data_IF_661560624333
#
_entry.id   IF_661560624333
#
_cell.length_a   1.000
_cell.length_b   1.000
_cell.length_c   1.000
_cell.angle_alpha   90.00
_cell.angle_beta   90.00
_cell.angle_gamma   90.00
#
_symmetry.space_group_name_H-M   'P 1'
#
loop_
_entity.id
_entity.type
_entity.pdbx_description
1 polymer ?
#
# COMPACT_ATOMS: atom_id res chain seq x y z
N UNK A 1 30.21 -22.66 -23.47
CA UNK A 1 30.97 -22.39 -22.24
C UNK A 1 30.10 -21.06 -21.89
N UNK A 2 29.35 -20.92 -20.87
CA UNK A 2 27.90 -20.21 -20.78
C UNK A 2 27.31 -20.64 -19.14
N UNK A 3 28.17 -20.19 -18.19
CA UNK A 3 28.40 -20.22 -16.71
C UNK A 3 28.42 -18.92 -16.10
N UNK A 4 28.60 -17.82 -16.32
CA UNK A 4 28.91 -16.34 -15.87
C UNK A 4 27.67 -15.45 -15.45
N UNK A 5 26.04 -15.99 -16.24
CA UNK A 5 25.31 -14.74 -15.81
C UNK A 5 24.39 -14.71 -14.62
N UNK A 6 24.80 -15.35 -13.55
CA UNK A 6 23.77 -14.98 -12.67
C UNK A 6 24.57 -14.79 -11.01
N UNK A 7 25.49 -14.49 -11.27
CA UNK A 7 25.53 -13.63 -9.84
C UNK A 7 25.93 -12.12 -9.56
N UNK A 8 24.42 -11.54 -9.64
CA UNK A 8 24.31 -10.48 -9.07
C UNK A 8 23.59 -11.11 -7.36
N UNK A 9 24.49 -10.86 -6.68
CA UNK A 9 24.21 -11.00 -5.13
C UNK A 9 22.37 -9.80 -4.97
N UNK A 10 20.96 -10.40 -4.59
CA UNK A 10 20.00 -9.69 -4.99
C UNK A 10 20.78 -8.77 -3.73
N UNK A 11 20.45 -7.12 -3.83
CA UNK A 11 21.00 -6.18 -2.64
C UNK A 11 19.42 -6.75 -2.01
N UNK A 12 19.66 -7.60 -0.76
CA UNK A 12 19.11 -7.27 0.74
C UNK A 12 17.87 -6.88 0.82
N UNK A 13 16.68 -6.47 -0.01
CA UNK A 13 15.48 -5.50 0.09
C UNK A 13 14.89 -5.97 1.19
N UNK A 14 15.93 -5.19 2.62
CA UNK A 14 15.21 -5.40 4.08
C UNK A 14 14.02 -5.25 4.24
N UNK A 15 13.29 -6.18 4.51
CA UNK A 15 11.69 -5.76 4.69
C UNK A 15 11.40 -5.42 5.93
N UNK A 16 11.98 -4.54 6.70
CA UNK A 16 11.81 -3.37 7.27
C UNK A 16 11.99 -2.20 7.04
N UNK A 17 12.64 -1.97 5.86
CA UNK A 17 12.58 -0.92 4.95
C UNK A 17 11.29 -0.59 3.90
N UNK A 18 11.46 -2.25 3.69
CA UNK A 18 10.15 -2.05 2.23
C UNK A 18 8.53 -1.87 3.51
N UNK A 19 8.72 -2.54 4.25
CA UNK A 19 7.34 -1.96 4.96
C UNK A 19 7.23 -0.55 5.32
N UNK A 20 8.51 0.07 5.61
CA UNK A 20 7.97 1.61 5.99
C UNK A 20 7.90 2.29 4.73
N UNK A 21 8.69 2.27 3.50
CA UNK A 21 8.07 2.96 2.32
C UNK A 21 6.68 2.61 2.20
N UNK A 22 5.79 1.18 2.15
CA UNK A 22 4.66 1.04 2.32
C UNK A 22 3.40 1.90 2.99
N UNK A 23 4.36 2.00 3.98
CA UNK A 23 2.97 2.47 5.36
C UNK A 23 3.30 4.16 5.04
N UNK A 24 4.41 4.54 4.63
CA UNK A 24 4.71 6.03 3.90
C UNK A 24 3.71 6.39 2.55
N UNK A 25 4.07 5.85 1.50
CA UNK A 25 3.19 5.51 0.67
C UNK A 25 2.04 5.47 0.83
N UNK A 26 1.19 4.69 1.62
CA UNK A 26 -0.19 4.66 2.20
C UNK A 26 -0.76 5.97 3.44
N UNK A 27 0.12 6.47 3.75
CA UNK A 27 -0.29 7.77 4.48
C UNK A 27 -0.69 8.68 3.41
N UNK A 28 0.52 8.87 2.40
CA UNK A 28 0.16 9.65 1.37
C UNK A 28 -0.66 9.51 0.60
N UNK A 29 -1.31 8.37 -0.06
CA UNK A 29 -2.64 7.63 -0.98
C UNK A 29 -3.45 8.54 0.25
N UNK A 30 -3.89 7.73 1.23
CA UNK A 30 -4.93 8.50 2.71
C UNK A 30 -5.27 10.42 2.71
N UNK A 31 -4.09 10.73 2.89
CA UNK A 31 -3.87 12.33 3.08
C UNK A 31 -4.53 12.43 1.52
N UNK A 32 -4.24 12.06 0.38
CA UNK A 32 -5.00 12.27 -1.29
C UNK A 32 -6.28 12.53 -1.37
N UNK A 33 -6.77 11.42 -0.39
CA UNK A 33 -7.90 10.91 -0.52
C UNK A 33 -8.81 11.76 0.54
N UNK A 34 -8.61 12.09 1.20
CA UNK A 34 -9.08 13.08 2.36
C UNK A 34 -9.24 14.33 2.12
N UNK A 35 -8.30 14.81 1.03
CA UNK A 35 -8.10 16.09 0.44
C UNK A 35 -9.42 16.11 -1.26
N UNK A 36 -9.56 15.06 -1.27
CA UNK A 36 -10.43 14.73 -2.74
C UNK A 36 -11.68 14.61 -2.01
N UNK A 37 -11.81 14.09 -1.12
CA UNK A 37 -13.30 13.65 0.04
C UNK A 37 -14.01 15.17 0.04
N UNK A 38 -12.95 16.12 0.85
CA UNK A 38 -13.12 17.70 0.49
C UNK A 38 -13.95 18.30 -0.41
N UNK A 39 -12.62 18.28 -1.72
CA UNK A 39 -13.21 18.60 -3.04
C UNK A 39 -14.74 18.28 -3.55
N UNK A 40 -14.73 16.67 -3.15
CA UNK A 40 -16.00 16.92 -4.01
C UNK A 40 -17.50 17.18 -3.10
N UNK A 41 -17.53 17.42 -1.56
CA UNK A 41 -18.39 17.46 -0.34
C UNK A 41 -18.39 19.15 -1.02
N UNK A 42 -17.46 19.84 -1.48
CA UNK A 42 -17.43 20.98 -2.04
C UNK A 42 -18.23 21.72 -2.89
N UNK A 43 -17.44 20.69 -4.51
CA UNK A 43 -18.48 20.75 -5.19
C UNK A 43 -20.20 20.41 -4.93
N UNK A 44 -20.44 19.59 -4.17
CA UNK A 44 -21.71 19.46 -3.72
C UNK A 44 -22.28 20.60 -3.14
N UNK A 45 -22.07 21.09 -2.03
CA UNK A 45 -22.59 22.70 -2.12
C UNK A 45 -21.93 23.62 -2.82
N UNK A 46 -21.67 23.92 -3.64
CA UNK A 46 -21.78 24.81 -4.67
C UNK A 46 -23.16 24.50 -5.64
N UNK A 47 -23.10 23.34 -5.78
CA UNK A 47 -23.65 22.51 -7.22
C UNK A 47 -25.18 23.13 -6.51
N UNK A 48 -25.38 22.85 -4.86
CA UNK A 48 -26.70 23.24 -3.85
C UNK A 48 -26.70 24.79 -4.12
N UNK A 49 -25.91 25.85 -4.12
CA UNK A 49 -26.23 27.13 -4.23
C UNK A 49 -27.00 27.67 -5.47
N UNK A 50 -25.95 26.59 -6.58
CA UNK A 50 -25.97 27.36 -7.71
C UNK A 50 -27.52 26.84 -8.45
N UNK A 51 -28.21 25.49 -7.77
CA UNK A 51 -29.24 24.82 -8.10
C UNK A 51 -30.49 26.08 -7.43
N UNK A 52 -30.43 26.69 -5.95
CA UNK A 52 -31.18 27.63 -5.66
C UNK A 52 -31.33 29.32 -6.14
N UNK A 53 -29.74 29.31 -6.93
CA UNK A 53 -29.38 30.82 -8.53
C UNK A 53 -30.59 30.22 -9.53
N UNK A 54 -30.89 29.15 -9.13
CA UNK A 54 -31.75 28.62 -10.47
C UNK A 54 -30.68 28.82 -11.53
N UNK A 55 -29.40 28.36 -11.54
CA UNK A 55 -28.09 28.30 -12.48
C UNK A 55 -28.18 26.93 -12.72
N UNK A 56 -28.92 26.22 -13.49
CA UNK A 56 -29.14 24.89 -13.84
C UNK A 56 -27.62 24.22 -14.42
N UNK A 57 -26.50 24.96 -15.16
CA UNK A 57 -25.56 24.97 -16.02
C UNK A 57 -24.44 25.08 -15.22
N UNK A 58 -23.93 25.78 -14.12
CA UNK A 58 -23.16 25.32 -13.42
C UNK A 58 -23.45 24.70 -12.39
N UNK A 59 -24.66 24.23 -11.99
CA UNK A 59 -24.97 23.19 -11.10
C UNK A 59 -24.70 21.85 -11.58
N UNK A 60 -24.97 21.44 -13.13
CA UNK A 60 -24.07 20.33 -13.50
C UNK A 60 -22.86 20.32 -13.75
N UNK A 61 -22.36 21.58 -13.95
CA UNK A 61 -20.75 21.37 -13.90
C UNK A 61 -19.90 21.13 -12.25
N UNK A 62 -20.91 21.62 -11.14
CA UNK A 62 -20.22 21.35 -10.45
C UNK A 62 -20.41 19.40 -10.12
N UNK A 63 -21.63 18.63 -10.68
CA UNK A 63 -21.58 17.17 -10.14
C UNK A 63 -21.03 16.39 -10.64
N UNK A 64 -20.54 17.04 -12.02
CA UNK A 64 -19.22 16.66 -13.44
C UNK A 64 -18.19 16.50 -12.53
N UNK A 65 -17.64 17.44 -11.52
CA UNK A 65 -16.61 17.65 -11.09
C UNK A 65 -16.29 16.92 -10.02
N UNK A 66 -17.44 16.66 -9.06
CA UNK A 66 -17.76 15.54 -8.05
C UNK A 66 -17.54 14.22 -8.27
N UNK A 67 -17.96 14.14 -9.65
CA UNK A 67 -17.68 12.50 -10.02
C UNK A 67 -16.63 12.29 -10.44
N UNK A 68 -15.83 13.07 -11.18
CA UNK A 68 -14.04 12.88 -11.37
C UNK A 68 -13.35 12.99 -10.30
N UNK A 69 -13.99 13.78 -9.42
CA UNK A 69 -13.24 13.35 -7.91
C UNK A 69 -13.45 11.57 -7.15
N UNK A 70 -14.66 11.73 -7.22
CA UNK A 70 -15.28 10.53 -6.86
C UNK A 70 -14.71 9.00 -7.37
N UNK A 71 -14.12 9.28 -9.21
CA UNK A 71 -13.80 8.20 -9.56
C UNK A 71 -12.14 8.10 -8.98
N UNK A 72 -11.41 9.30 -8.33
CA UNK A 72 -10.17 9.30 -8.26
C UNK A 72 -10.08 8.70 -6.78
N UNK A 73 -11.61 9.06 -6.01
CA UNK A 73 -10.90 8.04 -4.35
C UNK A 73 -11.40 6.94 -4.94
N UNK A 74 -12.04 6.28 -5.75
CA UNK A 74 -12.08 4.62 -5.99
C UNK A 74 -10.61 4.38 -6.63
N UNK A 75 -10.14 5.05 -7.37
CA UNK A 75 -8.81 4.75 -7.64
C UNK A 75 -7.82 4.21 -6.34
N UNK A 76 -7.81 5.41 -5.76
CA UNK A 76 -7.37 5.49 -4.75
C UNK A 76 -7.03 4.24 -3.38
N UNK A 77 -8.78 4.18 -3.33
CA UNK A 77 -9.30 2.77 -2.43
C UNK A 77 -8.24 1.24 -3.10
N UNK A 78 -8.72 1.53 -4.29
CA UNK A 78 -7.44 0.39 -5.08
C UNK A 78 -6.31 0.07 -4.81
N UNK A 79 -5.13 1.40 -4.70
CA UNK A 79 -4.13 1.74 -4.45
C UNK A 79 -4.27 1.01 -2.82
N UNK A 80 -4.40 1.70 -2.13
CA UNK A 80 -4.03 1.27 -0.75
C UNK A 80 -4.54 -0.54 -0.66
N UNK A 81 -5.60 -0.90 -0.82
CA UNK A 81 -6.07 -2.40 -0.82
C UNK A 81 -4.39 -3.43 -1.39
N UNK A 82 -4.21 -2.84 -2.68
CA UNK A 82 -3.26 -3.57 -2.88
C UNK A 82 -1.36 -3.01 -2.01
N UNK A 83 -1.64 -2.04 -1.86
CA UNK A 83 -0.32 -1.57 -0.60
C UNK A 83 -0.61 -2.84 0.77
N UNK A 84 -1.84 -2.77 1.23
CA UNK A 84 -2.33 -3.53 2.31
C UNK A 84 -2.04 -4.83 1.80
N UNK A 85 -2.31 -5.56 1.23
CA UNK A 85 -2.10 -6.86 0.51
C UNK A 85 -0.63 -7.17 0.60
N UNK A 86 0.55 -6.36 0.20
CA UNK A 86 1.75 -6.59 -0.01
C UNK A 86 2.50 -6.80 1.02
N UNK A 87 1.54 -5.15 2.22
CA UNK A 87 2.27 -5.30 3.93
C UNK A 87 2.28 -7.02 4.16
N UNK A 88 0.94 -7.57 4.34
CA UNK A 88 0.55 -8.65 4.53
C UNK A 88 1.57 -9.46 4.04
N UNK A 89 1.32 -9.74 2.77
CA UNK A 89 2.47 -10.71 2.32
C UNK A 89 3.90 -10.85 2.92
N UNK A 90 4.31 -9.51 3.23
CA UNK A 90 5.69 -9.09 3.61
C UNK A 90 5.86 -9.57 4.91
N UNK A 91 4.97 -9.04 6.23
CA UNK A 91 5.17 -9.97 7.19
C UNK A 91 4.70 -10.99 7.17
N UNK A 92 4.20 -11.92 6.56
CA UNK A 92 3.83 -13.20 6.46
C UNK A 92 5.42 -14.31 5.91
N UNK A 93 6.00 -13.22 4.96
CA UNK A 93 7.49 -13.69 4.74
C UNK A 93 8.28 -13.67 5.89
N UNK A 94 8.35 -12.49 6.28
CA UNK A 94 9.18 -11.94 7.17
C UNK A 94 9.19 -13.37 8.57
N UNK A 95 8.14 -13.80 8.84
CA UNK A 95 7.34 -14.96 10.04
C UNK A 95 8.06 -15.96 9.58
N UNK A 96 8.24 -16.87 8.36
CA UNK A 96 8.46 -17.78 7.89
C UNK A 96 10.11 -17.59 7.64
N UNK A 97 10.66 -16.53 7.68
CA UNK A 97 12.33 -16.50 7.54
C UNK A 97 12.47 -17.11 9.14
N UNK A 98 12.03 -16.31 10.08
CA UNK A 98 12.43 -15.90 11.23
C UNK A 98 11.68 -17.34 12.18
N UNK A 99 10.83 -18.05 11.35
CA UNK A 99 10.74 -19.83 12.03
C UNK A 99 11.60 -20.04 11.13
N UNK A 100 11.97 -20.28 9.88
CA UNK A 100 13.16 -20.91 9.42
C UNK A 100 14.70 -20.89 9.79
N UNK A 101 14.99 -19.77 10.58
CA UNK A 101 15.90 -19.61 11.16
C UNK A 101 16.14 -20.07 12.74
N UNK A 102 15.10 -20.34 12.83
CA UNK A 102 14.85 -20.83 14.51
C UNK A 102 15.07 -22.28 14.70
N UNK A 103 14.34 -22.83 13.41
CA UNK A 103 14.36 -24.15 13.42
C UNK A 103 16.00 -24.74 12.90
N UNK A 104 16.48 -24.19 12.11
CA UNK A 104 18.22 -24.10 11.82
C UNK A 104 18.72 -24.41 13.11
N UNK A 105 18.58 -23.07 14.04
CA UNK A 105 19.64 -22.84 15.01
C UNK A 105 19.38 -23.60 16.13
N UNK A 106 18.35 -24.08 16.20
CA UNK A 106 17.49 -25.69 17.07
C UNK A 106 17.98 -26.94 16.59
N UNK A 107 18.05 -27.21 14.90
CA UNK A 107 18.73 -28.48 14.66
C UNK A 107 20.51 -28.38 14.73
N UNK A 108 21.30 -27.23 14.50
CA UNK A 108 22.41 -27.29 15.24
C UNK A 108 22.60 -27.47 16.83
N UNK A 109 21.76 -27.34 17.54
CA UNK A 109 22.24 -27.00 19.08
C UNK A 109 21.73 -28.72 19.14
N UNK A 110 21.16 -29.15 18.41
CA UNK A 110 20.99 -30.94 18.52
C UNK A 110 21.76 -31.94 18.07
N UNK A 111 22.43 -31.40 16.81
CA UNK A 111 23.62 -31.83 16.83
C UNK A 111 24.98 -32.01 17.16
N UNK A 112 25.35 -30.77 18.06
CA UNK A 112 26.25 -30.41 18.75
C UNK A 112 26.24 -31.34 20.15
N UNK A 113 24.88 -31.12 20.65
CA UNK A 113 24.45 -32.57 21.81
C UNK A 113 25.00 -33.85 21.73
N UNK A 114 24.61 -34.00 20.16
CA UNK A 114 24.46 -35.93 19.95
C UNK A 114 26.24 -35.91 20.02
N UNK A 115 27.40 -34.98 19.29
CA UNK A 115 28.40 -35.40 18.86
C UNK A 115 29.32 -34.86 20.67
N UNK A 116 28.50 -34.75 21.44
CA UNK A 116 29.32 -34.65 22.93
C UNK A 116 29.23 -35.38 23.82
N UNK A 117 28.41 -36.50 23.38
CA UNK A 117 27.86 -38.08 23.87
C UNK A 117 29.06 -38.95 23.50
#
# INVERSE_FOLDING_TARGET
>A
MFSRMFNRTKPEANALTTLDKLNETLEMLEKKEKVLLKKASQEVEKAKEFTRAKNKRAAIQCLKRKRLYEQQIEQLGNFQLRIHDQMIMLEGAKATTETVDALRTGAAAMKAMQKAT
#
